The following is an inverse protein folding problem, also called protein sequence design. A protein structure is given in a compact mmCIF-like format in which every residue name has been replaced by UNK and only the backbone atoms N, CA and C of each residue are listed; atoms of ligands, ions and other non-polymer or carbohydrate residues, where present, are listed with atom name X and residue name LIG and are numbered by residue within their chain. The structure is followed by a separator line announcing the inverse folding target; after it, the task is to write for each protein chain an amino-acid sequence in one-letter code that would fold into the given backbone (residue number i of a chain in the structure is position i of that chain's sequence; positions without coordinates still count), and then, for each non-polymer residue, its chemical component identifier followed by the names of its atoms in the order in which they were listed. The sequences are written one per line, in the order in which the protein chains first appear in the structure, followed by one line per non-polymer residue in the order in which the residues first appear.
data_IF_834761471624
#
_entry.id   IF_834761471624
#
_cell.length_a   1.000
_cell.length_b   1.000
_cell.length_c   1.000
_cell.angle_alpha   90.00
_cell.angle_beta   90.00
_cell.angle_gamma   90.00
#
_symmetry.space_group_name_H-M   'P 1'
#
loop_
_entity.id
_entity.type
_entity.pdbx_description
1 polymer ?
#
# COMPACT_ATOMS: atom_id res chain seq x y z
N UNK A 1 17.48 18.76 -22.80
CA UNK A 1 17.11 18.05 -21.48
C UNK A 1 17.19 17.15 -21.09
N UNK A 2 18.08 16.39 -20.17
CA UNK A 2 18.74 14.95 -19.92
C UNK A 2 17.43 14.42 -19.20
N UNK A 3 17.00 13.55 -19.77
CA UNK A 3 15.62 12.31 -18.84
C UNK A 3 15.98 11.57 -18.03
N UNK A 4 17.57 11.21 -18.36
CA UNK A 4 18.04 9.55 -17.87
C UNK A 4 18.52 9.98 -16.20
N UNK A 5 18.07 11.17 -15.29
CA UNK A 5 18.62 10.86 -14.03
C UNK A 5 17.65 10.68 -13.05
N UNK A 6 16.33 11.24 -13.22
CA UNK A 6 15.05 10.94 -13.14
C UNK A 6 14.49 9.87 -12.74
N UNK A 7 14.73 9.11 -13.19
CA UNK A 7 14.34 7.28 -13.20
C UNK A 7 14.73 6.78 -11.60
N UNK A 8 15.48 7.45 -10.73
CA UNK A 8 16.59 7.02 -10.04
C UNK A 8 15.84 8.08 -8.48
N UNK A 9 15.63 9.19 -8.70
CA UNK A 9 15.32 10.05 -8.35
C UNK A 9 13.64 10.58 -8.02
N UNK A 10 12.61 9.44 -7.73
CA UNK A 10 11.29 9.76 -8.14
C UNK A 10 10.79 10.37 -7.17
N UNK A 11 9.56 11.25 -7.43
CA UNK A 11 9.31 11.87 -6.48
C UNK A 11 7.51 12.03 -6.52
N UNK A 12 7.59 11.79 -5.09
CA UNK A 12 5.61 12.28 -5.03
C UNK A 12 4.93 13.07 -5.23
N UNK A 13 3.72 13.19 -5.79
CA UNK A 13 3.08 14.01 -6.49
C UNK A 13 1.43 13.98 -5.92
N UNK A 14 0.40 15.03 -6.25
CA UNK A 14 -1.19 14.41 -5.84
C UNK A 14 -1.13 14.63 -4.60
N UNK A 15 -0.60 15.85 -3.66
CA UNK A 15 -0.96 15.67 -2.42
C UNK A 15 -2.52 16.68 -1.77
N UNK A 16 -3.35 16.82 -3.23
CA UNK A 16 -4.41 17.12 -3.11
C UNK A 16 -5.86 16.25 -2.11
N UNK A 17 -4.98 15.54 -2.33
CA UNK A 17 -6.11 14.07 -0.68
C UNK A 17 -5.81 13.96 0.35
N UNK A 18 -4.21 14.57 0.71
CA UNK A 18 -3.51 14.49 1.92
C UNK A 18 -4.19 14.97 2.65
N UNK A 19 -4.28 15.22 4.26
CA UNK A 19 -4.92 15.54 5.38
C UNK A 19 -3.57 15.52 6.44
N UNK A 20 -4.31 15.91 7.32
CA UNK A 20 -3.38 16.47 8.97
C UNK A 20 -3.79 14.55 9.93
N UNK A 21 -2.93 14.09 10.89
CA UNK A 21 -3.50 13.34 11.52
C UNK A 21 -4.65 12.82 12.35
N UNK A 22 -5.01 12.29 12.19
CA UNK A 22 -6.10 12.08 12.57
C UNK A 22 -7.25 12.95 11.61
N UNK A 23 -6.87 13.35 10.70
CA UNK A 23 -8.11 14.44 9.89
C UNK A 23 -8.55 13.66 8.78
N UNK A 24 -9.92 14.10 8.32
CA UNK A 24 -10.49 13.03 7.30
C UNK A 24 -9.97 14.49 6.01
N UNK A 25 -9.50 13.80 4.64
CA UNK A 25 -9.39 14.80 3.37
C UNK A 25 -10.62 15.31 3.27
N UNK A 26 -10.31 16.64 2.85
CA UNK A 26 -11.46 17.49 1.95
C UNK A 26 -12.07 17.29 1.29
N UNK A 27 -11.22 16.30 -0.16
CA UNK A 27 -11.26 16.68 -1.40
C UNK A 27 -11.57 15.10 -1.87
N UNK A 28 -11.20 13.83 -1.26
CA UNK A 28 -11.87 12.78 -1.43
C UNK A 28 -11.96 11.81 -0.27
N UNK A 29 -13.03 11.04 -0.45
CA UNK A 29 -13.46 10.34 0.59
C UNK A 29 -13.54 8.37 -0.44
N UNK A 30 -13.02 7.57 0.35
CA UNK A 30 -13.20 6.41 -0.57
C UNK A 30 -14.48 6.08 -0.03
N UNK A 31 -15.04 5.26 -0.95
CA UNK A 31 -16.26 5.11 -0.81
C UNK A 31 -16.63 3.17 -1.03
N UNK A 32 -15.44 2.66 -1.47
CA UNK A 32 -15.84 1.14 -1.52
C UNK A 32 -16.11 1.10 -3.21
N UNK A 33 -16.62 1.87 -3.31
CA UNK A 33 -17.30 1.70 -5.00
C UNK A 33 -16.49 2.65 -5.78
N UNK A 34 -15.74 3.23 -5.21
CA UNK A 34 -15.18 4.27 -6.61
C UNK A 34 -14.01 3.83 -7.60
N UNK A 35 -13.42 3.92 -8.84
CA UNK A 35 -12.85 3.04 -9.81
C UNK A 35 -11.19 3.12 -9.36
N UNK A 36 -11.23 3.82 -8.36
CA UNK A 36 -9.70 3.66 -7.89
C UNK A 36 -9.39 3.43 -5.94
N UNK A 37 -10.56 3.10 -5.77
CA UNK A 37 -10.68 2.74 -4.18
C UNK A 37 -10.16 1.35 -3.89
N UNK A 38 -9.73 0.47 -4.98
CA UNK A 38 -9.01 -0.83 -4.47
C UNK A 38 -7.70 -0.01 -3.83
N UNK A 39 -7.14 0.98 -4.09
CA UNK A 39 -6.12 1.01 -3.78
C UNK A 39 -5.79 1.45 -2.45
N UNK A 40 -7.10 1.68 -1.99
CA UNK A 40 -7.34 2.37 -0.63
C UNK A 40 -7.40 0.71 0.56
N UNK A 41 -7.18 0.93 1.70
CA UNK A 41 -7.34 -0.48 2.41
C UNK A 41 -8.70 -0.54 2.50
N UNK A 42 -8.77 -2.92 2.78
CA UNK A 42 -10.73 -2.74 2.72
C UNK A 42 -11.42 -1.81 3.78
N UNK A 43 -10.89 -1.83 4.37
CA UNK A 43 -11.32 -1.51 6.23
C UNK A 43 -11.09 0.45 6.25
N UNK A 44 -11.14 0.71 5.13
CA UNK A 44 -10.43 2.61 5.35
C UNK A 44 -11.49 2.61 5.49
N UNK A 45 -13.17 2.91 5.57
CA UNK A 45 -14.66 3.54 5.77
C UNK A 45 -14.46 3.50 6.91
N UNK A 46 -14.10 2.01 7.69
CA UNK A 46 -14.35 1.79 9.05
C UNK A 46 -13.27 2.41 9.96
N UNK A 47 -12.27 2.65 9.51
CA UNK A 47 -11.25 2.85 10.66
C UNK A 47 -10.56 3.97 10.28
N UNK A 48 -11.08 4.69 8.81
CA UNK A 48 -10.57 5.94 8.55
C UNK A 48 -9.26 5.71 7.82
N UNK A 49 -8.29 6.63 7.77
CA UNK A 49 -7.71 6.73 6.68
C UNK A 49 -5.96 6.94 7.86
N UNK A 50 -5.23 6.16 7.94
CA UNK A 50 -3.98 6.04 8.49
C UNK A 50 -2.94 5.95 8.24
N UNK A 51 -1.66 5.77 8.55
CA UNK A 51 -0.54 5.83 8.29
C UNK A 51 -0.33 4.33 7.80
N UNK A 52 -0.74 3.12 8.61
CA UNK A 52 -1.04 1.61 8.45
C UNK A 52 -1.84 1.29 7.00
N UNK A 53 -2.85 2.16 7.12
CA UNK A 53 -3.64 2.05 5.88
C UNK A 53 -3.32 2.59 4.66
N UNK A 54 -2.24 4.00 4.52
CA UNK A 54 -1.46 4.04 3.72
C UNK A 54 -0.43 2.98 2.67
N UNK A 55 0.30 2.35 3.80
CA UNK A 55 0.91 1.32 3.73
C UNK A 55 0.71 0.51 2.69
N UNK A 56 -1.08 0.30 2.93
CA UNK A 56 -1.53 -0.83 2.29
C UNK A 56 -1.59 -0.40 0.23
N UNK A 57 -1.61 1.03 0.10
CA UNK A 57 -1.87 1.21 -0.84
C UNK A 57 -0.42 1.55 -1.33
N UNK A 58 0.72 1.50 -0.92
CA UNK A 58 1.77 1.15 -1.29
C UNK A 58 2.24 -0.52 -1.50
N UNK A 59 2.00 -1.15 -0.85
CA UNK A 59 1.74 -2.48 -0.96
C UNK A 59 1.09 -2.68 -2.47
N UNK A 60 -0.22 -2.12 -2.79
CA UNK A 60 -0.73 -2.46 -4.38
C UNK A 60 -0.04 -1.50 -5.20
N UNK A 61 0.81 -0.52 -5.24
CA UNK A 61 1.33 0.37 -5.82
C UNK A 61 2.81 -0.78 -5.80
N UNK A 62 3.33 -0.98 -5.10
CA UNK A 62 4.34 -2.09 -5.54
C UNK A 62 3.93 -3.08 -6.26
N UNK A 63 2.62 -3.63 -6.13
CA UNK A 63 2.21 -4.88 -7.09
C UNK A 63 2.08 -4.58 -8.68
N UNK A 64 1.59 -3.47 -8.93
CA UNK A 64 1.68 -2.62 -9.80
C UNK A 64 2.67 -2.63 -10.84
N UNK A 65 4.08 -2.31 -10.30
CA UNK A 65 5.30 -1.92 -10.39
C UNK A 65 5.68 -3.35 -10.90
N UNK A 66 5.78 -4.33 -10.00
CA UNK A 66 5.89 -5.90 -10.20
C UNK A 66 4.98 -6.03 -11.76
N UNK A 67 4.04 -5.99 -11.78
CA UNK A 67 3.24 -6.38 -13.35
C UNK A 67 3.69 -5.37 -14.23
N UNK A 68 3.97 -4.38 -14.05
CA UNK A 68 4.29 -3.49 -15.15
C UNK A 68 3.33 -2.75 -15.63
N UNK A 69 2.32 -2.79 -15.07
CA UNK A 69 0.57 -2.71 -15.74
C UNK A 69 -0.58 -1.87 -14.00
N UNK A 70 -1.19 -0.89 -14.34
CA UNK A 70 -2.22 -0.69 -13.70
C UNK A 70 -3.23 -1.94 -13.49
N UNK A 71 -3.49 -2.18 -11.99
CA UNK A 71 -4.47 -2.86 -11.41
C UNK A 71 -5.56 -2.72 -11.89
N UNK A 72 -6.06 -1.61 -12.23
CA UNK A 72 -7.51 -1.23 -12.30
C UNK A 72 -8.17 -2.27 -13.18
N UNK A 73 -7.84 -2.98 -14.50
CA UNK A 73 -8.69 -3.98 -15.54
C UNK A 73 -8.87 -5.24 -14.87
N UNK A 74 -7.61 -5.96 -14.14
CA UNK A 74 -8.21 -6.83 -13.24
C UNK A 74 -9.29 -6.62 -12.07
N UNK A 75 -8.81 -5.31 -11.57
CA UNK A 75 -10.52 -5.19 -9.89
C UNK A 75 -11.47 -5.01 -10.86
N UNK A 76 -11.92 -4.08 -12.31
CA UNK A 76 -12.48 -3.79 -13.00
C UNK A 76 -13.63 -5.53 -13.00
N UNK A 77 -13.45 -6.75 -13.26
CA UNK A 77 -13.61 -8.00 -13.20
C UNK A 77 -13.78 -8.50 -11.95
N UNK A 78 -13.05 -7.86 -11.27
CA UNK A 78 -13.21 -8.59 -9.60
C UNK A 78 -14.20 -7.78 -8.99
N UNK A 79 -14.24 -6.95 -9.11
CA UNK A 79 -15.50 -5.92 -8.68
C UNK A 79 -17.05 -5.77 -9.44
N UNK A 80 -17.38 -7.01 -10.29
CA UNK A 80 -17.82 -7.11 -10.98
C UNK A 80 -19.05 -8.45 -10.09
N UNK A 81 -17.82 -8.87 -9.21
CA UNK A 81 -18.64 -9.99 -8.33
C UNK A 81 -18.27 -10.13 -6.91
N UNK A 82 -17.13 -8.81 -6.45
CA UNK A 82 -16.56 -8.81 -4.70
C UNK A 82 -16.48 -7.35 -4.35
N UNK A 83 -16.30 -7.58 -3.32
CA UNK A 83 -16.32 -5.74 -2.35
C UNK A 83 -14.73 -5.67 -1.98
N UNK A 84 -14.09 -4.83 -1.27
CA UNK A 84 -12.93 -4.06 -1.16
C UNK A 84 -11.96 -5.29 0.04
N UNK A 85 -12.61 -5.96 0.56
CA UNK A 85 -11.77 -7.24 1.10
C UNK A 85 -11.90 -8.25 0.00
N UNK A 86 -12.53 -8.99 -0.38
CA UNK A 86 -12.52 -10.05 -1.33
C UNK A 86 -11.46 -9.44 -3.15
N UNK A 87 -11.14 -7.94 -3.38
CA UNK A 87 -10.08 -7.70 -3.68
C UNK A 87 -8.80 -7.30 -3.28
N UNK A 88 -8.77 -7.46 -1.96
CA UNK A 88 -7.05 -7.10 -0.73
C UNK A 88 -6.63 -9.09 -0.65
N UNK A 89 -7.84 -9.71 -0.67
CA UNK A 89 -7.49 -11.30 -0.63
C UNK A 89 -6.79 -11.41 -1.78
N UNK A 90 -7.24 -10.98 -3.05
CA UNK A 90 -6.71 -11.31 -4.39
C UNK A 90 -5.40 -10.90 -4.68
N UNK A 91 -4.85 -9.47 -3.90
CA UNK A 91 -3.60 -8.91 -4.04
C UNK A 91 -2.79 -9.48 -3.05
N UNK A 92 -3.12 -9.90 -1.82
CA UNK A 92 -2.34 -10.78 -0.82
C UNK A 92 -1.90 -12.17 -1.70
N UNK A 93 -3.26 -12.87 -2.09
CA UNK A 93 -2.53 -14.30 -3.12
C UNK A 93 -2.12 -14.09 -4.33
N UNK A 94 -2.08 -13.44 -4.77
CA UNK A 94 -0.97 -12.70 -5.81
C UNK A 94 0.41 -12.31 -5.56
N UNK A 95 0.24 -11.45 -4.38
CA UNK A 95 1.93 -11.56 -3.24
C UNK A 95 2.81 -12.95 -3.25
N UNK A 96 1.66 -13.57 -2.39
CA UNK A 96 2.03 -14.95 -2.27
C UNK A 96 2.87 -15.93 -3.31
N UNK A 97 1.51 -15.92 -4.27
CA UNK A 97 1.89 -16.96 -5.24
C UNK A 97 2.03 -16.76 -6.53
N UNK A 98 2.25 -15.35 -7.08
CA UNK A 98 3.08 -14.95 -8.37
C UNK A 98 4.21 -14.46 -8.24
N UNK A 99 4.04 -13.45 -7.44
CA UNK A 99 5.38 -12.41 -7.53
C UNK A 99 6.47 -13.21 -7.05
N UNK A 100 7.15 -13.99 -6.63
CA UNK A 100 8.10 -14.93 -5.94
C UNK A 100 9.15 -15.18 -7.39
N UNK A 101 8.11 -15.86 -7.89
CA UNK A 101 8.43 -16.23 -9.90
C UNK A 101 8.61 -14.91 -10.19
N UNK A 102 8.33 -13.64 -9.88
CA UNK A 102 8.05 -12.34 -10.98
C UNK A 102 9.17 -12.07 -10.35
N UNK A 103 9.24 -11.23 -8.98
CA UNK A 103 10.21 -10.11 -8.49
C UNK A 103 11.19 -10.50 -7.67
N UNK A 104 10.84 -12.06 -7.44
CA UNK A 104 12.00 -12.97 -6.04
C UNK A 104 11.29 -12.90 -5.03
N UNK A 105 11.71 -13.72 -4.34
CA UNK A 105 11.19 -13.57 -2.89
C UNK A 105 10.87 -12.89 -1.59
N UNK A 106 11.97 -11.75 -1.80
CA UNK A 106 12.37 -10.29 -1.11
C UNK A 106 11.37 -9.41 -1.50
N UNK A 107 10.95 -9.31 -2.80
CA UNK A 107 10.05 -8.07 -3.11
C UNK A 107 8.69 -8.59 -2.73
N UNK A 108 8.40 -9.98 -2.97
CA UNK A 108 7.07 -10.55 -2.67
C UNK A 108 6.57 -10.30 -1.47
N UNK A 109 7.73 -10.80 -0.50
CA UNK A 109 7.52 -10.43 1.11
C UNK A 109 6.99 -9.09 1.90
N UNK A 110 7.90 -8.46 1.13
CA UNK A 110 7.56 -6.82 1.25
C UNK A 110 6.40 -6.39 0.71
N UNK A 111 5.96 -6.83 -0.46
CA UNK A 111 4.78 -6.40 -0.91
C UNK A 111 3.34 -7.09 -0.06
N UNK A 112 3.33 -8.40 0.28
CA UNK A 112 2.61 -9.23 1.29
C UNK A 112 2.49 -8.67 2.43
N UNK A 113 3.53 -8.14 2.82
CA UNK A 113 4.09 -7.30 4.14
C UNK A 113 3.09 -6.02 4.35
N UNK A 114 2.95 -5.41 3.01
CA UNK A 114 2.41 -4.16 3.66
C UNK A 114 0.89 -4.32 2.75
N UNK A 115 0.59 -5.15 2.23
CA UNK A 115 -0.82 -5.94 1.54
C UNK A 115 -2.20 -6.21 3.29
N UNK A 116 -0.82 -7.35 3.77
CA UNK A 116 -1.55 -7.99 4.74
C UNK A 116 -1.84 -7.16 5.85
N UNK A 117 -1.16 -6.29 6.43
CA UNK A 117 -1.34 -5.15 7.13
C UNK A 117 -1.22 -5.40 9.05
N UNK A 118 -1.00 -6.59 9.01
CA UNK A 118 -0.68 -7.46 10.00
C UNK A 118 0.73 -6.45 10.87
N UNK A 119 0.77 -5.43 11.04
CA UNK A 119 1.65 -5.24 12.13
C UNK A 119 1.26 -5.64 13.60
N UNK A 120 2.16 -6.54 14.46
CA UNK A 120 1.77 -6.80 15.79
C UNK A 120 1.90 -5.83 16.79
N UNK A 121 1.83 -4.20 15.98
CA UNK A 121 2.06 -2.95 16.55
C UNK A 121 0.80 -3.03 17.46
N UNK A 122 0.05 -3.50 18.46
CA UNK A 122 -1.27 -3.84 18.80
C UNK A 122 -2.37 -2.86 18.56
N UNK A 123 -3.06 -3.32 18.38
CA UNK A 123 -4.39 -2.36 18.01
C UNK A 123 -4.94 -1.08 18.99
N UNK A 124 -3.92 -1.13 20.27
CA UNK A 124 -4.38 0.47 21.25
C UNK A 124 -3.24 1.17 21.04
N UNK A 125 -3.95 2.36 21.41
CA UNK A 125 -3.15 3.62 21.15
C UNK A 125 -3.35 4.55 20.29
N UNK A 126 -4.59 5.38 20.02
CA UNK A 126 -4.24 6.83 19.72
C UNK A 126 -4.43 7.34 21.02
N UNK A 127 -3.14 7.67 21.48
CA UNK A 127 -2.91 9.07 22.70
C UNK A 127 -2.25 9.88 22.48
N UNK A 128 -1.89 9.99 20.98
CA UNK A 128 -1.22 11.20 20.94
C UNK A 128 0.19 11.61 21.22
N UNK A 129 0.83 10.45 22.03
CA UNK A 129 2.54 10.42 22.11
C UNK A 129 3.23 10.37 21.20
N UNK A 130 2.84 9.65 20.39
CA UNK A 130 4.40 10.26 19.33
C UNK A 130 4.96 9.02 18.99
N UNK A 131 4.84 7.90 19.96
CA UNK A 131 5.93 7.03 20.40
C UNK A 131 5.73 5.82 18.99
N UNK A 132 4.35 5.35 18.82
CA UNK A 132 3.62 4.82 17.53
C UNK A 132 4.34 5.14 16.67
N UNK A 133 4.96 6.41 16.31
CA UNK A 133 4.84 6.45 15.01
C UNK A 133 6.53 6.38 14.74
N UNK A 134 7.19 6.76 15.56
CA UNK A 134 8.20 5.91 15.71
C UNK A 134 8.91 4.54 15.66
N UNK A 135 7.71 4.15 16.18
CA UNK A 135 7.51 2.44 15.50
C UNK A 135 7.19 2.27 14.20
N UNK A 136 6.97 2.69 13.93
CA UNK A 136 6.35 2.44 12.33
C UNK A 136 7.32 2.85 11.61
N UNK A 137 7.56 3.77 11.18
CA UNK A 137 8.82 4.41 10.55
C UNK A 137 10.11 3.17 10.63
N UNK A 138 10.40 3.11 12.22
CA UNK A 138 11.60 2.37 12.33
C UNK A 138 11.14 0.94 11.00
N UNK A 139 9.76 0.26 11.37
CA UNK A 139 9.29 -1.25 11.22
C UNK A 139 9.64 -0.80 9.84
N UNK A 140 9.05 0.64 8.94
CA UNK A 140 9.02 0.97 7.49
C UNK A 140 10.42 0.74 7.11
N UNK A 141 11.41 1.57 7.70
CA UNK A 141 12.96 1.48 7.61
C UNK A 141 13.07 0.03 7.44
N UNK A 142 12.85 -0.98 8.14
CA UNK A 142 13.41 -2.37 8.65
C UNK A 142 12.60 -3.25 7.36
N UNK A 143 11.75 -3.47 7.58
CA UNK A 143 11.12 -4.28 6.76
C UNK A 143 10.77 -4.03 5.26
N UNK A 144 10.65 -2.38 4.87
CA UNK A 144 10.54 -2.32 3.51
C UNK A 144 11.54 -2.16 2.81
N UNK A 145 12.22 -0.30 3.46
CA UNK A 145 13.17 -0.16 2.84
C UNK A 145 14.46 -0.81 2.94
N UNK A 146 14.91 -1.83 3.77
CA UNK A 146 16.37 -2.59 3.66
C UNK A 146 16.28 -3.79 3.30
N UNK A 147 15.06 -4.48 3.58
CA UNK A 147 14.17 -5.51 2.37
C UNK A 147 14.76 -5.51 0.98
N UNK A 148 13.85 -3.87 0.31
CA UNK A 148 13.99 -3.64 -0.74
C UNK A 148 15.42 -3.41 -1.40
N UNK A 149 16.15 -3.11 -0.76
CA UNK A 149 18.19 -2.98 -0.65
C UNK A 149 18.14 -3.85 -0.98
N UNK A 150 18.08 -4.86 -0.38
CA UNK A 150 18.50 -6.43 -0.62
C UNK A 150 18.20 -7.13 -2.05
N UNK A 151 17.47 -6.50 -2.67
CA UNK A 151 16.75 -7.04 -4.08
C UNK A 151 17.74 -6.53 -4.72
N UNK A 152 18.27 -7.96 -5.68
CA UNK A 152 19.14 -7.92 -7.05
C UNK A 152 18.51 -7.56 -8.32
N UNK A 153 18.84 -6.77 -8.92
CA UNK A 153 18.59 -6.34 -10.87
C UNK A 153 19.22 -7.16 -11.30
#
# INVERSE_FOLDING_TARGET
MPLADTLRDPYITGFDSAREVGAESPGYRPTGAGPVDYCYHPDVVKSGSTKKTDLYSFGVLLLELAYWRPLRGKVEKARATGSLQEIGALFVKAAKEQLPAMAGAIYAGVVEWCLDGVFSLGDEYEDGSGVWEGELACAMGVEVVGRLEECRA
#
